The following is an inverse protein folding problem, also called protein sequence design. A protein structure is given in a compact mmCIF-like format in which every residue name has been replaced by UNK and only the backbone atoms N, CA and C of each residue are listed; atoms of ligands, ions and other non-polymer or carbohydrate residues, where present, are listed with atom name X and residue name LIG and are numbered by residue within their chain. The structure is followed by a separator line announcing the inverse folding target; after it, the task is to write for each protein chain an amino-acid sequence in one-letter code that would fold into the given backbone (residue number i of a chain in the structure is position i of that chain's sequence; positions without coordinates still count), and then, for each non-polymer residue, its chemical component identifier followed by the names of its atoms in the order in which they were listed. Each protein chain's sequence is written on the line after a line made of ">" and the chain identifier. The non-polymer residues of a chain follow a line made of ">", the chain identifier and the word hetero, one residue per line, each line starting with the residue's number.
data_IF_811231796395
#
_entry.id   IF_811231796395
#
_cell.length_a   1.000
_cell.length_b   1.000
_cell.length_c   1.000
_cell.angle_alpha   90.00
_cell.angle_beta   90.00
_cell.angle_gamma   90.00
#
_symmetry.space_group_name_H-M   'P 1'
#
loop_
_entity.id
_entity.type
_entity.pdbx_description
1 polymer ?
#
# COMPACT_ATOMS: atom_id res chain seq x y z
N UNK A 1 -3.71 9.68 25.62
CA UNK A 1 -2.14 9.39 25.01
C UNK A 1 -1.53 10.30 24.32
N UNK A 2 -0.55 11.80 24.62
CA UNK A 2 -0.19 12.17 23.77
C UNK A 2 0.66 12.00 22.75
N UNK A 3 0.45 11.95 21.73
CA UNK A 3 1.43 11.73 20.29
C UNK A 3 2.98 12.46 20.46
N UNK A 4 3.67 12.07 21.11
CA UNK A 4 5.42 12.71 21.33
C UNK A 4 5.12 13.70 20.05
N UNK A 5 5.63 14.76 20.31
CA UNK A 5 5.46 15.89 19.26
C UNK A 5 4.10 16.13 18.13
N UNK A 6 2.91 16.41 19.29
CA UNK A 6 2.28 17.04 18.19
C UNK A 6 2.35 18.20 17.26
N UNK A 7 3.32 18.86 17.30
CA UNK A 7 4.04 19.56 15.80
C UNK A 7 4.53 19.37 15.08
N UNK A 8 5.20 18.47 15.17
CA UNK A 8 5.65 17.27 14.27
C UNK A 8 4.69 16.51 13.06
N UNK A 9 3.68 16.07 13.72
CA UNK A 9 2.57 15.98 13.78
C UNK A 9 1.31 16.56 12.86
N UNK A 10 1.34 18.03 12.78
CA UNK A 10 0.32 18.54 12.14
C UNK A 10 1.40 18.72 10.74
N UNK A 11 2.57 19.20 11.52
CA UNK A 11 3.38 19.82 10.18
C UNK A 11 3.44 18.45 8.79
N UNK A 12 3.60 17.35 9.37
CA UNK A 12 3.43 15.92 8.55
C UNK A 12 2.47 16.02 7.74
N UNK A 13 1.39 15.98 9.03
CA UNK A 13 -0.18 16.19 7.83
C UNK A 13 -0.06 17.27 7.00
N UNK A 14 0.23 18.19 6.71
CA UNK A 14 -0.14 19.36 5.96
C UNK A 14 0.74 19.60 4.82
N UNK A 15 2.07 18.52 5.22
CA UNK A 15 2.51 18.60 4.18
C UNK A 15 2.32 17.95 3.07
N UNK A 16 0.77 16.25 3.50
CA UNK A 16 0.05 15.53 2.52
C UNK A 16 -0.78 16.33 2.36
N UNK A 17 -0.68 17.28 2.85
CA UNK A 17 -2.45 17.85 2.64
C UNK A 17 -3.26 17.55 3.43
N UNK A 18 -3.59 16.67 4.44
CA UNK A 18 -4.14 16.32 5.12
C UNK A 18 -4.52 16.78 6.48
N UNK A 19 -5.91 17.34 6.53
CA UNK A 19 -6.00 17.85 8.08
C UNK A 19 -6.18 17.19 9.30
N UNK A 20 -6.53 15.77 9.36
CA UNK A 20 -6.39 14.88 10.27
C UNK A 20 -6.24 13.51 10.07
N UNK A 21 -6.19 12.93 11.42
CA UNK A 21 -5.66 10.96 11.14
C UNK A 21 -7.12 10.82 10.83
N UNK A 22 -7.85 9.69 10.59
CA UNK A 22 -9.00 9.20 10.69
C UNK A 22 -8.95 8.30 11.65
N UNK A 23 -9.95 8.14 12.83
CA UNK A 23 -9.98 7.61 13.73
C UNK A 23 -9.19 5.77 13.28
N UNK A 24 -9.66 4.92 12.44
CA UNK A 24 -8.94 3.99 12.14
C UNK A 24 -7.44 4.19 11.89
N UNK A 25 -6.90 5.17 11.75
CA UNK A 25 -5.58 4.96 11.57
C UNK A 25 -5.11 5.38 13.13
N UNK A 26 -5.57 6.09 13.55
CA UNK A 26 -4.68 6.60 14.94
C UNK A 26 -3.49 4.81 16.03
N UNK A 27 -4.72 3.90 15.88
CA UNK A 27 -4.00 3.24 16.20
C UNK A 27 -3.07 2.31 15.69
N UNK A 28 -2.77 2.15 14.49
CA UNK A 28 -1.28 1.76 13.70
C UNK A 28 -0.40 2.88 13.32
N UNK A 29 -1.16 3.66 13.34
CA UNK A 29 -0.09 5.44 12.91
C UNK A 29 1.01 5.02 14.86
N UNK A 30 -0.07 4.65 15.87
CA UNK A 30 0.84 5.18 17.24
C UNK A 30 1.73 3.68 17.60
N UNK A 31 1.82 2.94 16.70
CA UNK A 31 2.37 1.60 16.63
C UNK A 31 3.71 1.41 15.96
N UNK A 32 3.35 2.28 14.70
CA UNK A 32 4.17 2.62 13.36
C UNK A 32 5.54 3.51 14.37
N UNK A 33 4.93 5.01 14.67
CA UNK A 33 5.50 5.51 15.66
C UNK A 33 6.36 5.17 17.09
N UNK A 34 5.97 4.28 17.76
CA UNK A 34 6.69 3.51 18.65
C UNK A 34 7.77 2.12 18.10
N UNK A 35 8.10 2.76 16.55
CA UNK A 35 8.87 1.19 15.73
C UNK A 35 8.54 -0.11 16.19
N UNK A 36 7.24 -0.57 16.10
CA UNK A 36 6.75 -1.55 16.20
C UNK A 36 6.06 -2.38 14.76
N UNK A 37 6.71 -3.26 14.06
CA UNK A 37 6.08 -3.64 13.36
C UNK A 37 4.59 -4.05 13.48
N UNK A 38 3.80 -3.68 12.02
CA UNK A 38 2.30 -3.87 12.27
C UNK A 38 1.77 -4.20 10.85
N UNK A 39 0.75 -5.52 10.73
CA UNK A 39 -0.15 -5.65 10.11
C UNK A 39 -1.52 -4.79 10.17
N UNK A 40 -1.92 -3.93 9.24
CA UNK A 40 -2.70 -3.18 9.14
C UNK A 40 -3.91 -3.65 7.61
N UNK A 41 -4.65 -4.17 8.40
CA UNK A 41 -6.39 -4.89 7.61
C UNK A 41 -7.03 -3.46 7.42
N UNK A 42 -7.10 -2.55 6.22
CA UNK A 42 -8.04 -1.08 6.23
C UNK A 42 -8.51 -1.79 4.60
N UNK A 43 -9.45 -1.27 4.36
CA UNK A 43 -10.23 -1.09 3.34
C UNK A 43 -9.56 -0.32 1.83
N UNK A 44 -9.83 -0.38 1.00
CA UNK A 44 -9.57 -0.03 0.09
C UNK A 44 -9.94 1.86 0.02
N UNK A 45 -9.63 2.44 -0.56
CA UNK A 45 -9.87 4.10 -0.07
C UNK A 45 -9.54 4.69 1.63
N UNK A 46 -9.42 3.35 2.66
CA UNK A 46 -9.02 3.70 3.77
C UNK A 46 -8.00 4.76 4.06
N UNK A 47 -7.54 5.02 3.16
CA UNK A 47 -5.82 5.75 3.68
C UNK A 47 -4.64 4.89 4.09
N UNK A 48 -4.49 3.69 3.70
CA UNK A 48 -3.59 2.69 4.25
C UNK A 48 -2.34 3.58 3.39
N UNK A 49 -2.07 4.16 2.70
CA UNK A 49 -0.97 4.73 1.88
C UNK A 49 -0.09 6.05 3.32
N UNK A 50 -1.03 6.76 3.91
CA UNK A 50 -1.29 7.30 5.09
C UNK A 50 0.10 6.77 5.80
N UNK A 51 -0.27 5.72 6.40
CA UNK A 51 0.62 4.99 7.28
C UNK A 51 2.28 4.78 7.11
N UNK A 52 2.42 4.67 6.13
CA UNK A 52 4.18 4.69 5.61
C UNK A 52 4.13 6.14 5.17
N UNK A 53 3.47 6.74 4.42
CA UNK A 53 3.84 8.44 4.12
C UNK A 53 3.95 9.35 5.18
N UNK A 54 3.03 9.30 6.29
CA UNK A 54 3.39 10.07 7.38
C UNK A 54 4.23 10.22 8.30
N UNK A 55 4.58 8.57 8.53
CA UNK A 55 6.41 8.79 9.42
C UNK A 55 7.45 8.67 8.31
N UNK A 56 7.37 8.93 6.96
CA UNK A 56 8.48 9.05 6.02
C UNK A 56 8.85 10.45 5.92
N UNK A 57 7.75 11.83 6.36
CA UNK A 57 7.50 13.01 5.82
C UNK A 57 7.80 13.71 7.07
N UNK A 58 7.79 13.13 8.53
CA UNK A 58 7.75 13.54 9.77
C UNK A 58 9.66 13.02 9.84
N UNK A 59 10.06 12.38 9.33
CA UNK A 59 11.54 12.06 9.46
C UNK A 59 12.35 13.25 9.26
N UNK A 60 13.20 13.84 10.46
CA UNK A 60 13.94 15.04 9.85
C UNK A 60 15.44 14.10 9.63
N UNK A 61 15.39 13.18 9.95
CA UNK A 61 17.12 12.35 10.41
C UNK A 61 17.76 12.03 9.12
N UNK A 62 17.09 12.07 8.02
CA UNK A 62 17.22 11.61 6.92
C UNK A 62 17.18 9.83 6.64
N UNK A 63 16.46 9.63 7.15
CA UNK A 63 15.58 8.04 6.96
C UNK A 63 14.98 7.31 5.25
N UNK A 64 15.17 6.33 5.17
CA UNK A 64 14.37 5.89 3.57
C UNK A 64 13.61 5.23 3.98
N UNK A 65 12.25 5.08 3.80
CA UNK A 65 11.40 4.29 3.79
C UNK A 65 11.20 3.65 2.29
N UNK A 66 11.15 1.97 2.19
CA UNK A 66 11.28 1.43 1.37
C UNK A 66 9.36 1.24 0.97
N UNK A 67 8.65 1.31 0.02
CA UNK A 67 7.34 1.21 -0.04
C UNK A 67 7.39 -0.43 -1.51
N UNK A 68 7.34 -1.50 -1.03
CA UNK A 68 6.93 -2.55 -2.03
C UNK A 68 5.59 -2.56 -2.22
N UNK A 69 5.26 -2.47 -3.76
CA UNK A 69 3.96 -2.55 -4.18
C UNK A 69 3.87 -3.23 -5.81
N UNK A 70 2.64 -3.75 -5.78
CA UNK A 70 2.52 -4.73 -7.01
C UNK A 70 2.22 -3.49 -8.20
N UNK A 71 1.46 -2.51 -8.10
CA UNK A 71 0.60 -1.82 -9.49
C UNK A 71 1.74 -0.68 -9.40
N UNK A 72 2.36 -0.49 -10.92
CA UNK A 72 3.25 0.45 -11.15
C UNK A 72 2.61 1.74 -11.73
N UNK A 73 1.00 1.91 -12.15
CA UNK A 73 0.63 2.94 -11.83
C UNK A 73 0.07 3.57 -11.34
N UNK A 74 0.19 2.61 -9.68
CA UNK A 74 -0.15 3.13 -8.51
C UNK A 74 0.90 3.68 -7.96
N UNK A 75 1.77 3.48 -8.22
CA UNK A 75 3.04 3.70 -7.56
C UNK A 75 3.61 5.03 -8.15
N UNK A 76 3.25 5.33 -9.26
CA UNK A 76 3.74 6.56 -10.07
C UNK A 76 2.70 7.75 -9.88
N UNK A 77 1.73 7.18 -10.14
CA UNK A 77 0.25 8.35 -9.04
C UNK A 77 0.84 8.87 -7.59
N UNK A 78 1.34 7.73 -6.90
CA UNK A 78 1.96 8.21 -5.39
C UNK A 78 3.19 9.31 -5.26
N UNK A 79 3.99 8.59 -6.69
CA UNK A 79 5.40 9.12 -6.60
C UNK A 79 4.48 10.95 -6.80
N UNK A 80 4.37 11.11 -8.10
CA UNK A 80 4.28 12.56 -8.73
C UNK A 80 3.17 13.00 -7.57
N UNK A 81 2.50 12.69 -6.99
CA UNK A 81 1.14 13.65 -6.23
C UNK A 81 2.24 13.81 -4.84
N UNK A 82 3.74 13.05 -4.37
CA UNK A 82 4.78 13.35 -3.27
C UNK A 82 5.35 14.19 -3.79
N UNK A 83 5.59 14.18 -5.04
CA UNK A 83 6.95 15.06 -5.53
C UNK A 83 6.38 16.39 -5.87
N UNK A 84 4.95 16.73 -6.20
CA UNK A 84 4.39 17.95 -6.19
C UNK A 84 4.06 18.69 -4.89
N UNK A 85 4.24 17.83 -3.86
CA UNK A 85 4.50 18.72 -2.35
C UNK A 85 5.66 18.73 -1.87
N UNK A 86 7.05 18.56 -2.75
CA UNK A 86 7.97 18.93 -2.32
C UNK A 86 8.20 17.25 -1.82
N UNK A 87 7.94 16.17 -1.41
CA UNK A 87 8.39 15.44 -0.83
C UNK A 87 9.50 14.68 -1.86
N UNK A 88 10.13 14.00 -1.12
CA UNK A 88 11.32 13.18 -1.79
C UNK A 88 10.82 11.84 -2.05
N UNK A 89 10.08 11.97 -3.19
CA UNK A 89 10.34 10.12 -3.49
C UNK A 89 10.70 9.74 -5.14
N UNK A 90 10.87 8.28 -5.08
CA UNK A 90 11.43 7.77 -6.34
C UNK A 90 10.51 6.53 -6.51
N UNK A 91 10.60 5.97 -7.79
CA UNK A 91 10.10 4.85 -8.42
C UNK A 91 11.22 4.11 -8.74
N UNK A 92 11.62 2.85 -8.45
CA UNK A 92 12.15 1.89 -9.15
C UNK A 92 11.23 0.59 -9.82
N UNK A 93 11.42 0.84 -11.43
CA UNK A 93 10.25 -0.44 -12.33
C UNK A 93 10.88 -0.81 -13.32
N UNK A 94 10.39 -1.78 -14.15
CA UNK A 94 10.80 -2.24 -15.39
C UNK A 94 11.00 -1.36 -16.41
N UNK A 95 10.54 -0.28 -16.24
CA UNK A 95 10.19 0.97 -17.56
C UNK A 95 11.32 1.88 -17.52
N UNK A 96 12.37 1.69 -16.04
CA UNK A 96 13.58 2.73 -16.44
C UNK A 96 14.30 1.79 -16.76
N UNK A 97 15.78 2.35 -17.30
CA UNK A 97 16.78 2.33 -18.19
C UNK A 97 18.02 1.81 -17.03
N UNK A 98 18.66 1.04 -17.33
CA UNK A 98 19.75 0.78 -16.19
C UNK A 98 20.85 1.85 -15.66
N UNK A 99 20.69 3.24 -15.96
CA UNK A 99 21.20 4.55 -15.86
C UNK A 99 20.20 5.22 -14.81
N UNK A 100 19.26 4.95 -15.33
CA UNK A 100 18.22 5.70 -14.32
C UNK A 100 18.20 5.06 -13.26
N UNK A 101 18.05 3.78 -13.40
CA UNK A 101 18.03 2.52 -11.86
C UNK A 101 19.19 3.21 -10.47
N UNK A 102 20.50 3.17 -11.80
CA UNK A 102 21.40 3.46 -10.89
C UNK A 102 21.44 5.02 -10.51
N UNK A 103 21.24 5.89 -11.02
CA UNK A 103 20.82 7.31 -10.58
C UNK A 103 19.59 7.19 -9.37
N UNK A 104 18.76 6.51 -9.27
CA UNK A 104 17.67 6.73 -8.59
C UNK A 104 18.19 5.63 -7.13
N UNK A 105 18.68 4.91 -7.59
CA UNK A 105 19.37 3.99 -6.51
C UNK A 105 19.99 4.48 -5.23
N UNK A 106 20.93 5.69 -6.05
CA UNK A 106 22.31 6.65 -5.49
C UNK A 106 21.65 7.78 -4.80
N UNK A 107 20.94 8.19 -5.16
CA UNK A 107 19.95 9.56 -4.86
C UNK A 107 19.40 8.87 -3.49
N UNK A 108 18.13 7.92 -3.28
CA UNK A 108 17.96 7.53 -2.67
C UNK A 108 18.13 6.62 -1.28
N UNK A 109 19.24 5.97 -1.75
CA UNK A 109 19.92 5.32 -0.91
C UNK A 109 21.16 5.82 0.27
N UNK A 110 21.64 7.54 -0.63
CA UNK A 110 22.38 8.23 0.27
C UNK A 110 21.19 9.18 0.91
N UNK A 111 20.20 9.87 0.38
CA UNK A 111 19.38 10.57 0.99
C UNK A 111 17.69 10.41 1.20
N UNK A 112 17.29 10.63 2.55
CA UNK A 112 15.91 10.29 2.99
C UNK A 112 14.73 10.57 1.73
N UNK A 113 13.78 9.58 2.19
CA UNK A 113 12.60 9.84 1.12
C UNK A 113 11.96 8.49 1.50
N UNK A 114 10.75 8.45 -0.18
CA UNK A 114 10.34 7.82 -0.47
C UNK A 114 10.56 6.55 -1.49
N UNK A 115 11.03 5.43 -1.62
CA UNK A 115 11.34 4.70 -2.66
C UNK A 115 10.30 3.77 -2.97
N UNK A 116 9.80 3.66 -4.03
CA UNK A 116 8.91 2.58 -4.28
C UNK A 116 9.04 1.75 -5.56
N UNK A 117 9.21 0.48 -5.05
CA UNK A 117 9.79 -0.58 -5.64
C UNK A 117 8.36 -1.64 -5.93
N UNK A 118 8.24 -1.71 -7.16
CA UNK A 118 7.76 -3.41 -7.86
C UNK A 118 8.69 -4.63 -7.09
N UNK A 119 7.71 -5.77 -6.90
CA UNK A 119 8.59 -6.98 -6.34
C UNK A 119 9.58 -7.57 -6.72
N UNK A 120 9.53 -7.55 -8.36
CA UNK A 120 10.26 -7.87 -8.99
C UNK A 120 11.86 -7.35 -9.29
N UNK A 121 11.52 -5.85 -8.87
CA UNK A 121 13.04 -5.36 -9.12
C UNK A 121 13.86 -5.92 -7.89
N UNK A 122 13.45 -6.66 -6.59
CA UNK A 122 14.24 -7.26 -5.59
C UNK A 122 14.99 -8.31 -6.28
N UNK A 123 14.54 -8.86 -7.48
CA UNK A 123 15.37 -10.27 -8.54
C UNK A 123 17.04 -9.85 -8.57
N UNK A 124 16.94 -7.87 -8.78
CA UNK A 124 17.59 -7.15 -9.63
C UNK A 124 19.26 -8.03 -8.45
N UNK A 125 20.17 -8.07 -8.62
CA UNK A 125 21.53 -7.95 -7.46
C UNK A 125 21.74 -6.57 -7.37
N UNK A 126 21.47 -5.92 -8.57
CA UNK A 126 22.43 -4.53 -7.93
C UNK A 126 21.42 -3.37 -7.39
N UNK A 127 19.89 -3.99 -7.48
CA UNK A 127 18.83 -3.36 -6.58
C UNK A 127 19.16 -3.67 -4.80
N UNK A 128 19.36 -5.59 -4.83
CA UNK A 128 19.50 -5.80 -3.84
C UNK A 128 20.18 -5.08 -2.61
N UNK A 129 21.49 -5.70 -3.56
CA UNK A 129 23.07 -5.11 -3.26
C UNK A 129 23.12 -3.70 -2.64
N UNK A 130 22.59 -2.94 -3.50
CA UNK A 130 22.34 -1.39 -2.85
C UNK A 130 21.44 -0.76 -1.94
N UNK A 131 20.46 -1.47 -1.89
CA UNK A 131 19.42 -1.51 -0.61
C UNK A 131 19.74 -2.22 0.83
N UNK A 132 20.72 -3.15 0.69
CA UNK A 132 21.03 -4.37 1.56
C UNK A 132 22.32 -3.21 2.25
N UNK A 133 23.45 -2.79 1.28
CA UNK A 133 24.11 -1.25 2.04
C UNK A 133 23.42 -0.67 2.40
N UNK A 134 22.69 0.34 2.23
CA UNK A 134 21.80 1.23 2.53
C UNK A 134 21.68 1.57 4.35
N UNK A 135 22.63 2.65 4.92
CA UNK A 135 22.28 2.74 6.03
C UNK A 135 21.39 3.47 7.11
N UNK A 136 20.31 4.19 5.49
CA UNK A 136 19.60 5.04 5.94
C UNK A 136 18.07 3.97 5.63
N UNK A 137 18.08 2.98 5.21
CA UNK A 137 16.79 2.19 5.08
C UNK A 137 16.15 1.79 6.50
N UNK A 138 15.14 2.31 6.86
CA UNK A 138 15.00 2.06 8.55
C UNK A 138 13.12 1.66 8.72
N UNK A 139 12.18 1.73 7.45
CA UNK A 139 11.30 1.40 7.27
C UNK A 139 11.00 1.02 5.86
N UNK A 140 9.77 -0.91 5.74
CA UNK A 140 9.57 -1.39 4.74
C UNK A 140 8.18 -1.73 4.65
N UNK A 141 7.41 -1.13 4.00
CA UNK A 141 5.94 -1.00 3.84
C UNK A 141 5.89 -2.00 2.81
N UNK A 142 5.30 -3.00 2.96
CA UNK A 142 4.70 -3.81 1.74
C UNK A 142 2.77 -4.15 1.36
N UNK A 143 2.67 -3.16 0.88
CA UNK A 143 1.59 -3.23 -0.10
C UNK A 143 1.06 -4.28 -0.40
N UNK A 144 -0.53 -4.04 -0.73
CA UNK A 144 -1.15 -5.55 -0.84
C UNK A 144 -0.24 -6.78 -0.18
N UNK A 145 -0.54 -7.01 0.92
CA UNK A 145 0.56 -7.66 1.56
C UNK A 145 -0.45 -9.28 1.47
N UNK A 146 -2.18 -9.09 1.25
CA UNK A 146 -2.38 -10.53 0.64
C UNK A 146 -1.80 -11.68 -0.30
N UNK A 147 -0.76 -10.84 -1.13
CA UNK A 147 -0.34 -11.56 -2.38
C UNK A 147 0.87 -12.68 -2.08
N UNK A 148 1.33 -12.45 -0.83
CA UNK A 148 2.27 -13.19 0.04
C UNK A 148 1.66 -14.83 -0.21
N UNK A 149 1.23 -15.07 0.96
CA UNK A 149 0.74 -16.14 0.94
C UNK A 149 -0.06 -17.18 -0.20
N UNK A 150 -0.52 -16.43 -1.74
CA UNK A 150 -0.68 -17.21 -2.60
C UNK A 150 0.22 -16.96 -4.15
N UNK A 151 1.86 -17.00 -3.24
CA UNK A 151 3.09 -16.80 -4.12
C UNK A 151 3.29 -17.83 -5.06
N UNK A 152 2.32 -18.38 -6.01
CA UNK A 152 2.41 -20.04 -6.88
C UNK A 152 2.81 -19.45 -8.37
N UNK A 153 2.22 -18.39 -8.93
CA UNK A 153 2.20 -17.59 -10.15
C UNK A 153 3.50 -16.54 -10.37
N UNK A 154 4.33 -17.00 -11.51
CA UNK A 154 5.61 -15.78 -11.56
C UNK A 154 5.48 -15.00 -10.69
N UNK A 155 4.51 -13.52 -11.05
CA UNK A 155 4.26 -12.12 -10.65
C UNK A 155 3.93 -12.53 -9.49
N UNK A 156 3.50 -13.35 -8.13
CA UNK A 156 3.69 -14.32 -7.18
C UNK A 156 4.53 -14.03 -6.56
N UNK A 157 5.34 -15.19 -7.04
CA UNK A 157 6.88 -15.27 -6.73
C UNK A 157 7.55 -14.32 -6.46
N UNK A 158 7.75 -13.41 -7.11
CA UNK A 158 8.38 -12.32 -6.57
C UNK A 158 8.00 -11.54 -4.84
N UNK A 159 6.98 -11.93 -4.81
CA UNK A 159 6.31 -11.46 -3.30
C UNK A 159 6.70 -12.52 -2.04
N UNK A 160 7.26 -13.73 -2.81
CA UNK A 160 7.85 -14.61 -1.82
C UNK A 160 9.31 -14.59 -1.95
N UNK A 161 10.13 -13.68 -2.22
CA UNK A 161 10.93 -13.26 -2.11
C UNK A 161 11.39 -11.99 -0.87
N UNK A 162 10.27 -11.36 -0.71
CA UNK A 162 10.62 -10.52 0.10
C UNK A 162 10.96 -10.59 1.55
N UNK A 163 10.23 -11.30 2.30
CA UNK A 163 10.86 -12.17 3.55
C UNK A 163 12.09 -12.66 3.16
N UNK A 164 13.08 -13.32 2.47
CA UNK A 164 14.26 -13.52 2.38
C UNK A 164 15.18 -12.18 1.68
N UNK A 165 14.56 -11.24 1.20
CA UNK A 165 15.29 -10.34 1.48
C UNK A 165 15.50 -9.34 2.66
N UNK A 166 14.17 -8.96 3.00
CA UNK A 166 14.17 -8.84 4.69
C UNK A 166 15.28 -9.43 5.68
N UNK A 167 15.32 -10.68 5.94
CA UNK A 167 16.03 -11.72 6.51
C UNK A 167 17.71 -11.39 5.90
N UNK A 168 18.04 -10.73 4.88
CA UNK A 168 19.55 -10.53 4.44
C UNK A 168 19.93 -8.84 4.60
N UNK A 169 18.84 -7.84 5.19
CA UNK A 169 19.36 -6.91 6.02
C UNK A 169 19.87 -6.43 7.49
N UNK A 170 21.31 -6.23 7.45
CA UNK A 170 21.90 -6.18 9.01
C UNK A 170 21.11 -5.31 9.45
N UNK A 171 20.09 -3.90 9.20
CA UNK A 171 19.83 -3.19 9.89
C UNK A 171 18.25 -3.48 10.62
N UNK A 172 17.72 -4.79 10.39
CA UNK A 172 16.14 -5.13 10.50
C UNK A 172 15.32 -3.74 10.72
N UNK A 173 15.06 -3.28 9.60
CA UNK A 173 13.66 -2.40 9.30
C UNK A 173 12.74 -2.47 9.89
N UNK A 174 11.65 -1.34 10.49
CA UNK A 174 10.53 -1.82 10.72
C UNK A 174 9.57 -2.20 9.67
N UNK A 175 8.76 -3.13 9.78
CA UNK A 175 7.94 -3.74 8.40
C UNK A 175 6.75 -3.36 8.73
N UNK A 176 5.91 -2.95 7.70
CA UNK A 176 4.24 -2.56 7.84
C UNK A 176 3.63 -3.08 6.98
N UNK A 177 3.05 -4.03 7.05
CA UNK A 177 2.29 -5.29 6.23
C UNK A 177 0.80 -4.62 6.15
N UNK A 178 0.64 -3.78 4.79
CA UNK A 178 -1.09 -3.35 4.73
C UNK A 178 -1.44 -4.26 3.46
N UNK A 179 -2.74 -4.27 3.74
CA UNK A 179 -3.80 -5.15 2.53
C UNK A 179 -4.99 -4.90 3.18
N UNK A 180 -6.48 -4.55 2.00
CA UNK A 180 -7.67 -4.50 2.26
C UNK A 180 -7.91 -6.03 2.59
N UNK A 181 -7.69 -7.34 2.07
CA UNK A 181 -8.57 -8.45 2.57
C UNK A 181 -7.28 -9.03 3.20
N UNK A 182 -7.70 -9.84 4.13
CA UNK A 182 -7.12 -10.63 4.54
C UNK A 182 -7.73 -12.17 5.61
N UNK A 183 -7.78 -13.13 5.17
CA UNK A 183 -8.22 -14.28 6.49
C UNK A 183 -7.53 -14.27 7.65
N UNK A 184 -8.04 -14.86 8.69
CA UNK A 184 -6.97 -15.16 9.96
C UNK A 184 -5.48 -15.83 9.37
N UNK A 185 -6.15 -17.13 8.23
CA UNK A 185 -5.09 -17.99 7.85
C UNK A 185 -3.98 -17.01 6.98
N UNK A 186 -4.36 -15.77 6.28
CA UNK A 186 -3.41 -14.89 5.62
C UNK A 186 -2.35 -14.27 6.27
N UNK A 187 -3.10 -13.67 7.40
CA UNK A 187 -2.52 -13.47 8.44
C UNK A 187 -1.70 -13.89 8.85
N UNK A 188 -1.23 -15.04 9.57
CA UNK A 188 -0.22 -16.16 9.94
C UNK A 188 0.51 -16.39 9.23
N UNK A 189 -0.28 -16.42 8.06
CA UNK A 189 1.22 -16.81 6.30
C UNK A 189 2.03 -15.27 6.61
N UNK A 190 1.24 -14.43 6.37
CA UNK A 190 1.95 -12.66 5.97
C UNK A 190 2.86 -12.77 7.55
N UNK A 191 2.69 -12.62 8.38
CA UNK A 191 3.67 -13.07 9.73
C UNK A 191 4.82 -13.62 9.13
N UNK A 192 4.57 -14.93 9.28
CA UNK A 192 5.48 -16.38 8.48
C UNK A 192 6.58 -16.04 7.20
N UNK A 193 5.77 -14.75 6.41
CA UNK A 193 6.64 -14.86 4.98
C UNK A 193 7.63 -13.44 5.26
N UNK A 194 7.12 -12.51 6.08
CA UNK A 194 7.77 -11.41 6.33
C UNK A 194 8.74 -11.65 7.74
N UNK A 195 9.09 -12.78 8.47
CA UNK A 195 9.43 -12.96 10.17
C UNK A 195 8.87 -11.64 10.60
N UNK A 196 7.49 -11.24 11.08
CA UNK A 196 7.18 -10.32 11.52
C UNK A 196 6.00 -10.67 12.59
N UNK A 197 6.59 -12.32 13.25
CA UNK A 197 5.68 -13.15 14.11
C UNK A 197 4.88 -12.10 15.37
N UNK A 198 5.88 -11.01 16.09
CA UNK A 198 4.96 -10.07 17.01
C UNK A 198 4.45 -9.01 16.54
N UNK A 199 4.52 -8.93 15.62
CA UNK A 199 3.67 -7.33 14.87
C UNK A 199 2.26 -7.52 15.23
N UNK A 200 2.17 -6.10 15.71
CA UNK A 200 0.61 -5.34 15.67
C UNK A 200 -0.82 -5.65 14.79
N UNK A 201 -0.99 -6.18 15.30
CA UNK A 201 -2.43 -6.46 14.21
C UNK A 201 -3.46 -5.48 14.30
N UNK A 202 -4.12 -4.80 13.04
CA UNK A 202 -4.66 -3.69 13.37
C UNK A 202 -6.01 -3.93 12.33
N UNK A 203 -7.54 -4.29 12.81
CA UNK A 203 -8.18 -4.44 11.67
C UNK A 203 -9.17 -3.55 11.91
N UNK A 204 -9.92 -2.34 10.60
CA UNK A 204 -10.96 -1.96 10.41
C UNK A 204 -12.29 -2.96 9.87
N UNK A 205 -13.27 -2.31 10.57
CA UNK A 205 -14.35 -3.26 10.20
C UNK A 205 -14.52 -2.70 8.71
N UNK A 206 -15.05 -4.12 7.66
CA UNK A 206 -14.95 -3.96 6.30
C UNK A 206 -16.41 -3.14 5.94
N UNK A 207 -17.16 -3.01 6.86
CA UNK A 207 -18.60 -2.95 6.67
C UNK A 207 -18.75 -1.08 6.13
N UNK A 208 -19.38 -0.65 5.19
CA UNK A 208 -19.41 0.69 4.45
C UNK A 208 -20.73 0.52 4.74
N UNK A 209 -21.13 1.83 5.63
CA UNK A 209 -22.99 2.18 5.98
C UNK A 209 -23.14 3.39 4.88
N UNK A 210 -21.91 3.90 3.81
CA UNK A 210 -22.42 4.53 3.01
C UNK A 210 -23.09 3.68 1.70
N UNK A 211 -23.10 2.03 1.50
CA UNK A 211 -23.33 1.55 0.31
C UNK A 211 -24.41 0.25 0.58
N UNK A 212 -25.55 0.92 -0.26
CA UNK A 212 -26.68 0.26 0.31
C UNK A 212 -26.95 -0.83 -1.04
N UNK A 213 -26.90 -2.53 -0.59
CA UNK A 213 -27.11 -3.47 -1.52
C UNK A 213 -28.58 -3.58 -2.00
N UNK A 214 -28.85 -3.09 -3.65
CA UNK A 214 -30.13 -3.53 -3.75
C UNK A 214 -30.13 -4.39 -4.78
N UNK A 215 -30.71 -5.46 -5.02
CA UNK A 215 -30.98 -6.78 -5.14
C UNK A 215 -32.63 -6.68 -5.97
N UNK A 216 -32.16 -6.57 -7.47
CA UNK A 216 -33.44 -6.55 -8.57
C UNK A 216 -33.63 -7.72 -9.15
N UNK A 217 -34.70 -8.64 -8.98
CA UNK A 217 -35.04 -9.80 -10.11
C UNK A 217 -35.43 -9.12 -11.63
N UNK A 218 -34.62 -9.51 -12.46
CA UNK A 218 -34.63 -9.17 -13.85
C UNK A 218 -35.79 -10.38 -14.49
N UNK A 219 -36.59 -10.00 -14.44
CA UNK A 219 -38.03 -10.92 -15.33
C UNK A 219 -37.97 -11.10 -16.34
N UNK A 220 -37.01 -11.75 -17.05
CA UNK A 220 -36.89 -11.70 -18.67
C UNK A 220 -38.31 -12.52 -19.66
N UNK A 221 -39.34 -12.47 -18.75
CA UNK A 221 -40.38 -13.14 -19.25
C UNK A 221 -41.21 -12.29 -20.66
N UNK A 222 -41.68 -10.75 -19.78
CA UNK A 222 -41.94 -9.68 -20.47
C UNK A 222 -41.17 -9.22 -21.42
N UNK A 223 -40.51 -9.81 -22.06
CA UNK A 223 -38.91 -9.35 -23.22
C UNK A 223 -40.19 -9.98 -24.25
N UNK A 224 -40.82 -8.81 -25.01
CA UNK A 224 -42.06 -9.04 -26.29
C UNK A 224 -41.32 -10.13 -27.51
N UNK A 225 -41.52 -10.75 -27.96
CA UNK A 225 -40.98 -11.97 -28.49
C UNK A 225 -41.28 -10.65 -30.04
N UNK A 226 -39.83 -10.42 -30.54
CA UNK A 226 -39.90 -9.72 -31.91
C UNK A 226 -38.78 -8.76 -31.45
N UNK A 227 -38.13 -8.22 -30.63
CA UNK A 227 -37.11 -7.08 -30.68
C UNK A 227 -35.93 -8.10 -30.28
N UNK A 228 -34.98 -7.58 -30.87
CA UNK A 228 -33.60 -7.33 -30.12
C UNK A 228 -33.49 -7.48 -29.00
N UNK A 229 -32.96 -8.32 -28.15
CA UNK A 229 -32.80 -9.13 -26.75
C UNK A 229 -32.01 -7.43 -26.23
N UNK A 230 -31.69 -6.65 -25.27
CA UNK A 230 -31.26 -5.81 -24.70
C UNK A 230 -29.93 -6.53 -24.32
N UNK A 231 -29.20 -5.60 -24.18
CA UNK A 231 -28.14 -6.63 -23.51
C UNK A 231 -27.87 -6.53 -21.97
N UNK A 232 -27.75 -7.64 -21.20
CA UNK A 232 -28.07 -7.53 -19.83
C UNK A 232 -27.13 -6.08 -19.44
N UNK A 233 -26.14 -5.63 -20.19
CA UNK A 233 -25.93 -4.20 -19.66
C UNK A 233 -26.89 -3.01 -19.32
N UNK A 234 -27.84 -3.10 -20.62
CA UNK A 234 -28.52 -1.51 -20.97
C UNK A 234 -29.58 -1.91 -20.22
N UNK A 235 -29.85 -3.51 -19.69
CA UNK A 235 -31.30 -3.50 -18.37
C UNK A 235 -30.71 -2.91 -16.92
N UNK A 236 -29.52 -3.56 -17.12
CA UNK A 236 -28.72 -2.81 -15.87
C UNK A 236 -28.65 -1.26 -15.98
N UNK A 237 -28.07 -1.10 -16.71
CA UNK A 237 -28.36 0.50 -16.79
C UNK A 237 -29.33 1.36 -16.79
N UNK A 238 -30.58 0.91 -17.32
CA UNK A 238 -31.56 1.40 -17.29
C UNK A 238 -32.24 1.32 -15.79
N UNK A 239 -32.26 0.63 -15.51
CA UNK A 239 -32.58 0.15 -13.99
C UNK A 239 -31.57 0.73 -12.48
N UNK A 240 -30.62 0.80 -13.06
CA UNK A 240 -29.71 2.25 -11.92
C UNK A 240 -30.14 3.93 -12.38
N UNK A 241 -30.07 4.23 -13.26
CA UNK A 241 -30.86 5.63 -14.00
C UNK A 241 -32.01 5.50 -13.28
N UNK A 242 -33.02 4.97 -13.38
CA UNK A 242 -34.35 5.17 -12.63
C UNK A 242 -34.09 5.20 -10.88
N UNK A 243 -33.46 4.47 -10.41
CA UNK A 243 -33.21 4.08 -8.69
C UNK A 243 -32.36 5.89 -8.25
N UNK A 244 -31.66 6.58 -9.20
CA UNK A 244 -30.76 7.44 -9.10
C UNK A 244 -31.46 8.62 -9.48
N UNK A 245 -32.60 8.88 -9.61
CA UNK A 245 -33.85 9.44 -10.33
C UNK A 245 -35.02 9.86 -9.27
N UNK A 246 -34.96 8.88 -8.21
CA UNK A 246 -35.89 9.07 -7.37
C UNK A 246 -35.31 10.13 -5.92
#
# INVERSE_FOLDING_TARGET
>A
MVLKNAYNLYDGLQKLGITNLRQQQEAPMQAIFDGKDAIVLMPTAGGKSLLYQLPAVMDDTGKLTLVISPLKALQLDQVDALRSKGIRAAVLNSDLSAAEHRDVLEDMTEHCGLLYLAPEQLRSPAVAEALQSCPILTRIAVDEAHILPQAKDDFRKAYGKIGSFIDSLSLHPQVIALTATATRKDVARIRKSLDIDNASLFRTPLRRDNLHLCIKNIDNSKIRKGKRKPSTENVLFQSVERELSK
#
